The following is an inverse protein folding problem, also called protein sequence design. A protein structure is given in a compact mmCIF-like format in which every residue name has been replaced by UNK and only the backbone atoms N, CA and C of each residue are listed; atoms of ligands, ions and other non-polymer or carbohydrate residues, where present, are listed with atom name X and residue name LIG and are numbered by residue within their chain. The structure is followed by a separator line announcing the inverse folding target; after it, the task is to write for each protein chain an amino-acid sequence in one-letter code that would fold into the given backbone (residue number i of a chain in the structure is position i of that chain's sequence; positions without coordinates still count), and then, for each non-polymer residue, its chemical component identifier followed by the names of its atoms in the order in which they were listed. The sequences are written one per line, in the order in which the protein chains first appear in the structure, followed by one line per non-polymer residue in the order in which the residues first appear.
data_IF_778293252674
#
_entry.id   IF_778293252674
#
_cell.length_a   1.000
_cell.length_b   1.000
_cell.length_c   1.000
_cell.angle_alpha   90.00
_cell.angle_beta   90.00
_cell.angle_gamma   90.00
#
_symmetry.space_group_name_H-M   'P 1'
#
loop_
_entity.id
_entity.type
_entity.pdbx_description
1 polymer ?
#
# COMPACT_ATOMS: atom_id res chain seq x y z
N UNK A 1 -12.28 16.24 -7.46
CA UNK A 1 -12.29 16.99 -8.25
C UNK A 1 -11.10 17.58 -8.29
N UNK A 2 -10.37 17.97 -7.56
CA UNK A 2 -8.99 18.31 -8.02
C UNK A 2 -8.00 17.28 -8.65
N UNK A 3 -8.14 15.90 -7.76
CA UNK A 3 -7.16 14.87 -7.90
C UNK A 3 -7.74 13.83 -9.49
N UNK A 4 -8.50 14.24 -9.85
CA UNK A 4 -8.64 13.74 -11.11
C UNK A 4 -8.81 15.14 -12.09
N UNK A 5 -9.03 16.23 -11.69
CA UNK A 5 -8.35 16.97 -12.78
C UNK A 5 -10.09 17.69 -13.95
N UNK A 6 -10.74 17.30 -12.60
CA UNK A 6 -12.16 17.89 -13.13
C UNK A 6 -12.86 18.90 -12.22
N UNK A 7 -14.04 19.19 -13.13
CA UNK A 7 -15.38 20.02 -12.20
C UNK A 7 -15.38 19.62 -11.41
N UNK A 8 -16.17 19.96 -9.82
CA UNK A 8 -16.99 19.40 -8.94
C UNK A 8 -17.92 18.69 -9.23
N UNK A 9 -18.32 19.39 -10.49
CA UNK A 9 -20.34 18.53 -10.50
C UNK A 9 -19.85 17.20 -11.37
N UNK A 10 -18.91 16.96 -12.21
CA UNK A 10 -18.12 15.79 -12.76
C UNK A 10 -17.61 14.80 -12.51
N UNK A 11 -17.07 15.06 -10.86
CA UNK A 11 -16.16 14.53 -10.01
C UNK A 11 -17.35 12.84 -10.49
N UNK A 12 -18.31 12.59 -9.88
CA UNK A 12 -19.17 11.60 -9.98
C UNK A 12 -19.37 10.49 -10.79
N UNK A 13 -19.25 11.01 -11.89
CA UNK A 13 -20.06 10.77 -13.40
C UNK A 13 -18.47 10.79 -14.01
N UNK A 14 -17.25 11.42 -13.82
CA UNK A 14 -16.52 11.09 -14.41
C UNK A 14 -15.51 9.73 -14.00
N UNK A 15 -15.83 9.53 -12.41
CA UNK A 15 -14.82 8.44 -11.59
C UNK A 15 -15.69 6.81 -11.80
N UNK A 16 -17.16 7.61 -11.89
CA UNK A 16 -18.13 6.32 -12.56
C UNK A 16 -17.61 5.59 -13.96
N UNK A 17 -17.44 6.73 -14.81
CA UNK A 17 -17.01 6.31 -16.44
C UNK A 17 -15.67 5.50 -16.26
N UNK A 18 -14.40 6.16 -15.61
CA UNK A 18 -13.19 5.67 -15.60
C UNK A 18 -12.82 3.97 -14.26
N UNK A 19 -14.10 3.74 -14.00
CA UNK A 19 -13.88 2.50 -13.20
C UNK A 19 -14.69 1.47 -13.97
N UNK A 20 -15.25 1.96 -15.32
CA UNK A 20 -15.93 1.05 -16.36
C UNK A 20 -14.73 0.58 -17.15
N UNK A 21 -13.78 1.24 -17.25
CA UNK A 21 -12.28 0.76 -18.15
C UNK A 21 -11.52 -0.21 -17.78
N UNK A 22 -10.98 -0.57 -19.02
CA UNK A 22 -9.96 -1.56 -18.26
C UNK A 22 -9.22 -1.13 -17.62
N UNK A 23 -7.94 -1.81 -17.09
CA UNK A 23 -7.15 -1.21 -16.44
C UNK A 23 -5.99 -0.92 -16.65
N UNK A 24 -5.36 0.21 -16.54
CA UNK A 24 -4.32 0.54 -17.41
C UNK A 24 -2.99 -0.18 -17.20
N UNK A 25 -2.43 -0.80 -15.88
CA UNK A 25 -1.47 -1.46 -15.50
C UNK A 25 -0.53 -0.48 -15.04
N UNK A 26 0.71 -0.96 -14.56
CA UNK A 26 2.07 0.01 -14.92
C UNK A 26 3.30 -0.17 -15.45
N UNK A 27 3.84 1.20 -15.47
CA UNK A 27 5.16 1.67 -16.06
C UNK A 27 6.32 1.11 -15.31
N UNK A 28 7.07 0.35 -15.68
CA UNK A 28 8.48 -0.04 -14.55
C UNK A 28 9.43 0.84 -15.01
N UNK A 29 9.63 2.15 -13.72
CA UNK A 29 10.86 2.70 -14.33
C UNK A 29 11.85 2.73 -12.94
N UNK A 30 13.26 3.05 -13.52
CA UNK A 30 14.74 2.49 -12.77
C UNK A 30 15.14 3.09 -11.80
N UNK A 31 14.36 4.64 -11.50
CA UNK A 31 14.75 5.53 -10.62
C UNK A 31 12.92 6.50 -10.27
N UNK A 32 13.01 7.09 -9.10
CA UNK A 32 11.81 8.28 -8.91
C UNK A 32 11.67 9.13 -7.53
N UNK A 33 11.26 9.99 -7.37
CA UNK A 33 11.46 10.89 -6.10
C UNK A 33 11.53 9.78 -4.87
N UNK A 34 10.89 9.14 -4.84
CA UNK A 34 10.97 8.31 -3.68
C UNK A 34 12.30 7.27 -3.27
N UNK A 35 13.22 7.28 -4.30
CA UNK A 35 14.34 6.58 -4.53
C UNK A 35 15.37 8.34 -4.18
N UNK A 36 14.69 9.07 -3.88
CA UNK A 36 16.11 10.43 -3.47
C UNK A 36 17.05 10.08 -1.64
N UNK A 37 16.23 9.81 -1.36
CA UNK A 37 17.17 8.90 0.28
C UNK A 37 16.22 7.94 0.68
N UNK A 38 17.74 6.90 0.90
CA UNK A 38 17.27 5.69 1.46
C UNK A 38 18.23 5.20 2.25
N UNK A 39 17.42 4.73 3.40
CA UNK A 39 18.15 4.32 4.84
C UNK A 39 17.95 2.91 4.74
N UNK A 40 19.08 2.11 5.23
CA UNK A 40 19.14 0.76 5.17
C UNK A 40 19.48 0.29 6.58
N UNK A 41 19.19 -1.19 6.88
CA UNK A 41 19.89 -1.68 7.82
C UNK A 41 19.66 -0.89 9.15
N UNK A 42 20.90 -0.46 9.41
CA UNK A 42 21.04 0.16 11.49
C UNK A 42 20.48 1.58 11.10
N UNK A 43 20.30 2.15 10.26
CA UNK A 43 20.09 3.28 9.92
C UNK A 43 18.48 3.82 9.55
N UNK A 44 17.84 2.52 9.62
CA UNK A 44 16.31 2.71 9.87
C UNK A 44 15.58 3.17 11.03
N UNK A 45 14.93 3.63 11.36
CA UNK A 45 14.78 4.41 12.46
C UNK A 45 13.46 4.91 12.13
N UNK A 46 12.27 3.85 12.00
CA UNK A 46 10.84 4.91 11.63
C UNK A 46 9.92 5.45 12.42
N UNK A 47 10.68 5.15 14.26
CA UNK A 47 10.48 6.59 15.60
C UNK A 47 10.43 7.82 14.64
N UNK A 48 11.28 7.90 13.94
CA UNK A 48 12.00 9.30 13.39
C UNK A 48 10.22 10.04 12.76
N UNK A 49 9.59 8.99 12.37
CA UNK A 49 8.64 9.36 11.12
C UNK A 49 7.21 10.56 12.44
N UNK A 50 6.58 11.10 12.08
CA UNK A 50 6.08 11.60 12.93
C UNK A 50 4.40 11.56 13.01
N UNK A 51 4.13 9.82 13.60
CA UNK A 51 3.24 8.74 14.27
C UNK A 51 2.34 9.90 15.39
N UNK A 52 0.91 10.34 15.01
CA UNK A 52 0.90 11.31 16.18
C UNK A 52 -0.03 10.28 17.23
N UNK A 53 -0.48 10.23 18.27
CA UNK A 53 -0.96 9.69 19.74
C UNK A 53 -2.55 10.59 19.26
N UNK A 54 -3.62 10.28 19.02
CA UNK A 54 -5.23 10.92 18.47
C UNK A 54 -5.74 10.97 19.27
N UNK A 55 -5.63 10.33 20.73
CA UNK A 55 -6.56 10.90 22.17
C UNK A 55 -5.53 10.19 22.78
N UNK A 56 -5.82 10.94 23.89
CA UNK A 56 -5.24 10.88 25.55
C UNK A 56 -5.23 9.15 26.01
N UNK A 57 -6.49 8.57 25.55
CA UNK A 57 -6.84 7.39 25.83
C UNK A 57 -6.36 6.01 25.16
N UNK A 58 -5.97 6.25 23.98
CA UNK A 58 -4.88 5.41 22.86
C UNK A 58 -3.56 5.00 23.46
N UNK A 59 -2.73 6.10 24.14
CA UNK A 59 -2.22 6.26 24.52
C UNK A 59 -0.79 5.69 23.65
N UNK A 60 -0.53 5.30 22.46
CA UNK A 60 -0.13 4.72 21.54
C UNK A 60 -0.34 5.62 20.07
N UNK A 61 1.13 5.64 19.78
CA UNK A 61 1.55 6.23 18.14
C UNK A 61 1.05 5.50 17.23
N UNK A 62 0.11 6.26 16.49
CA UNK A 62 -0.82 5.34 15.41
C UNK A 62 -0.64 6.12 13.85
N UNK A 63 -0.57 5.49 12.64
CA UNK A 63 -0.31 5.72 11.84
C UNK A 63 -1.14 4.71 10.66
N UNK A 64 -2.32 5.62 9.93
CA UNK A 64 -2.86 4.94 8.94
C UNK A 64 -2.42 5.31 7.69
N UNK A 65 -2.07 4.01 6.72
CA UNK A 65 -1.23 3.83 5.68
C UNK A 65 -1.79 3.48 4.63
N UNK A 66 -1.42 3.67 3.38
CA UNK A 66 -1.54 2.22 2.44
C UNK A 66 -0.71 1.48 2.28
N UNK A 67 -0.63 0.13 2.70
CA UNK A 67 0.12 -1.04 2.07
C UNK A 67 0.11 -1.59 0.89
N UNK A 68 1.52 -2.44 0.55
CA UNK A 68 1.18 -2.97 -1.00
C UNK A 68 1.41 -4.63 -0.34
N UNK A 69 1.17 -5.44 -0.69
CA UNK A 69 1.78 -6.87 -0.33
C UNK A 69 1.49 -7.34 -2.38
N UNK A 70 2.13 -8.72 -2.21
CA UNK A 70 2.28 -9.40 -2.92
C UNK A 70 1.70 -10.62 -2.90
N UNK A 71 0.83 -11.19 -3.36
CA UNK A 71 -0.28 -12.62 -3.55
C UNK A 71 1.01 -13.46 -4.44
N UNK A 72 1.58 -14.51 -3.62
CA UNK A 72 2.48 -15.28 -3.98
C UNK A 72 2.59 -16.48 -4.84
N UNK A 73 1.04 -16.61 -5.20
CA UNK A 73 0.87 -17.76 -6.08
C UNK A 73 0.88 -16.87 -7.78
N UNK A 74 0.36 -16.42 -7.57
CA UNK A 74 -0.36 -15.09 -8.94
C UNK A 74 0.48 -14.18 -9.10
N UNK A 75 1.62 -13.23 -8.59
CA UNK A 75 2.59 -12.71 -8.28
C UNK A 75 1.24 -11.04 -8.39
N UNK A 76 0.01 -11.24 -8.03
CA UNK A 76 -0.59 -10.23 -7.86
C UNK A 76 -0.36 -8.69 -6.62
N UNK A 77 -0.81 -7.36 -6.93
CA UNK A 77 -0.22 -7.01 -5.94
C UNK A 77 -1.65 -6.14 -5.53
N UNK A 78 -1.81 -6.23 -4.06
CA UNK A 78 -3.24 -5.62 -3.34
C UNK A 78 -2.46 -4.46 -2.48
N UNK A 79 -3.38 -3.51 -2.55
CA UNK A 79 -3.20 -2.46 -1.73
C UNK A 79 -4.60 -2.14 -0.86
N UNK A 80 -4.21 -1.94 0.33
CA UNK A 80 -4.99 -1.76 1.27
C UNK A 80 -4.78 -0.69 2.50
N UNK A 81 -5.50 0.11 3.31
CA UNK A 81 -5.41 0.81 4.49
C UNK A 81 -4.92 -0.11 5.93
N UNK A 82 -4.17 -0.07 6.36
CA UNK A 82 -3.78 -0.45 7.77
C UNK A 82 -3.49 0.35 8.50
N UNK A 83 -3.60 -0.07 9.95
CA UNK A 83 -2.79 1.04 11.28
C UNK A 83 -1.99 0.50 11.42
N UNK A 84 -1.11 0.94 11.63
CA UNK A 84 0.69 0.64 11.75
C UNK A 84 1.20 1.00 13.06
N UNK A 85 1.54 0.59 14.41
CA UNK A 85 1.70 1.31 15.54
C UNK A 85 3.16 1.04 15.72
N UNK A 86 4.39 2.22 15.73
CA UNK A 86 5.46 1.63 15.34
C UNK A 86 6.07 1.25 17.59
N UNK A 87 6.97 0.96 17.46
CA UNK A 87 7.35 0.06 18.81
C UNK A 87 8.50 0.00 19.77
N UNK A 88 9.23 0.14 17.72
CA UNK A 88 10.74 0.29 18.02
C UNK A 88 11.73 0.59 16.99
N UNK A 89 12.79 0.76 16.54
CA UNK A 89 13.55 1.48 15.96
C UNK A 89 13.17 0.79 13.89
N UNK A 90 12.97 -0.24 14.51
CA UNK A 90 12.58 -1.27 13.37
C UNK A 90 11.50 -2.20 13.21
N UNK A 91 10.42 -2.41 14.30
CA UNK A 91 9.43 -2.74 14.67
C UNK A 91 8.17 -2.19 15.17
N UNK A 92 6.82 -2.96 14.61
CA UNK A 92 5.92 -2.25 14.83
C UNK A 92 4.56 -3.22 14.67
N UNK A 93 3.35 -2.96 14.98
CA UNK A 93 2.35 -3.68 15.02
C UNK A 93 1.42 -3.64 13.42
N UNK A 94 0.74 -3.95 13.19
CA UNK A 94 -0.23 -3.64 12.05
C UNK A 94 -1.08 -4.53 12.39
N UNK A 95 -2.35 -3.81 11.93
CA UNK A 95 -3.93 -4.12 12.10
C UNK A 95 -4.18 -4.43 10.58
N UNK A 96 -4.66 -5.67 10.25
CA UNK A 96 -5.03 -5.67 8.91
C UNK A 96 -6.56 -5.85 9.13
N UNK A 97 -7.29 -5.09 8.45
CA UNK A 97 -8.67 -5.08 8.24
C UNK A 97 -9.67 -5.44 7.24
N UNK A 98 -8.88 -5.40 6.05
CA UNK A 98 -9.28 -5.99 4.80
C UNK A 98 -9.23 -7.55 4.02
N UNK A 99 -10.31 -8.24 3.77
CA UNK A 99 -10.33 -9.24 3.52
C UNK A 99 -9.49 -9.87 2.63
N UNK A 100 -8.92 -8.98 1.30
CA UNK A 100 -8.15 -9.39 0.39
C UNK A 100 -6.24 -9.76 1.11
N UNK A 101 -5.88 -8.80 2.05
CA UNK A 101 -4.66 -9.29 2.89
C UNK A 101 -4.46 -10.34 3.37
N UNK A 102 -5.92 -10.85 4.58
CA UNK A 102 -5.92 -12.33 5.02
C UNK A 102 -5.99 -13.25 3.91
N UNK A 103 -6.71 -13.00 2.81
CA UNK A 103 -6.04 -14.35 1.98
C UNK A 103 -4.97 -14.58 1.57
N UNK A 104 -4.11 -13.44 1.19
CA UNK A 104 -2.83 -13.15 0.75
C UNK A 104 -1.97 -13.98 1.82
N UNK A 105 -1.90 -13.66 3.18
CA UNK A 105 -1.37 -14.10 4.15
C UNK A 105 -2.00 -15.12 4.49
N UNK A 106 -3.08 -15.89 4.74
CA UNK A 106 -3.51 -17.27 4.39
C UNK A 106 -2.59 -18.26 3.61
N UNK A 107 -2.29 -17.89 2.26
CA UNK A 107 -2.04 -18.22 0.85
C UNK A 107 -0.04 -18.42 1.21
N UNK A 108 0.36 -17.41 1.84
CA UNK A 108 1.99 -17.70 2.77
C UNK A 108 1.95 -18.90 3.18
N UNK A 109 1.36 -18.78 4.48
CA UNK A 109 0.59 -19.87 5.34
C UNK A 109 0.84 -21.24 4.86
N UNK A 110 -0.34 -21.65 3.83
CA UNK A 110 -0.26 -22.52 3.34
C UNK A 110 0.21 -23.24 2.44
N UNK A 111 1.67 -22.50 1.82
CA UNK A 111 2.82 -22.63 0.81
C UNK A 111 4.04 -23.13 2.43
N UNK A 112 3.68 -22.88 3.37
CA UNK A 112 4.70 -23.13 4.30
C UNK A 112 5.86 -21.96 4.51
N UNK A 113 5.39 -20.20 4.33
CA UNK A 113 6.35 -19.52 4.25
C UNK A 113 5.82 -18.54 5.89
N UNK A 114 6.97 -18.16 6.21
CA UNK A 114 6.51 -17.40 7.66
C UNK A 114 6.81 -16.02 7.50
N UNK A 115 7.20 -15.50 6.44
CA UNK A 115 7.33 -14.10 6.11
C UNK A 115 6.72 -13.87 5.08
N UNK A 116 5.93 -12.91 4.89
CA UNK A 116 5.46 -11.82 3.66
C UNK A 116 6.13 -10.51 3.32
N UNK A 117 6.55 -10.88 2.55
CA UNK A 117 7.15 -8.85 2.12
C UNK A 117 5.50 -7.86 2.03
N UNK A 118 6.30 -6.33 2.56
CA UNK A 118 5.05 -5.41 2.71
C UNK A 118 6.07 -3.94 2.57
N UNK A 119 5.24 -3.38 2.29
CA UNK A 119 5.69 -2.20 1.36
C UNK A 119 4.84 -1.14 2.27
N UNK A 120 4.80 0.09 3.30
CA UNK A 120 4.32 0.82 4.12
C UNK A 120 3.99 2.21 3.32
N UNK A 121 3.18 2.45 2.27
CA UNK A 121 3.45 4.33 1.14
C UNK A 121 2.46 4.87 1.79
N UNK A 122 2.86 6.03 2.32
CA UNK A 122 2.63 7.30 2.53
C UNK A 122 2.90 8.67 1.43
N UNK A 123 1.85 9.24 1.31
CA UNK A 123 2.41 10.99 0.49
C UNK A 123 1.96 10.35 -1.14
N UNK A 124 1.02 9.67 -1.22
CA UNK A 124 0.78 9.05 -2.86
C UNK A 124 -0.28 10.13 -3.23
N UNK A 125 -0.53 9.57 -4.96
CA UNK A 125 -2.06 10.68 -5.38
C UNK A 125 -3.24 10.15 -4.76
N UNK A 126 -4.22 10.62 -4.06
CA UNK A 126 -5.47 10.40 -3.58
C UNK A 126 -6.37 9.19 -4.33
N UNK A 127 -6.12 9.23 -5.95
CA UNK A 127 -6.38 7.96 -6.81
C UNK A 127 -6.01 6.70 -5.98
N UNK A 128 -4.53 6.74 -5.12
CA UNK A 128 -4.25 5.33 -4.54
C UNK A 128 -5.23 4.91 -3.09
N UNK A 129 -5.25 6.18 -2.54
CA UNK A 129 -6.36 5.77 -0.96
C UNK A 129 -7.92 5.46 -1.53
N UNK A 130 -8.04 6.00 -2.46
CA UNK A 130 -9.54 5.82 -3.21
C UNK A 130 -9.56 4.65 -3.41
N UNK A 131 -8.24 3.96 -4.36
CA UNK A 131 -8.14 2.58 -4.47
C UNK A 131 -8.11 1.67 -3.23
N UNK A 132 -7.23 1.59 -2.49
CA UNK A 132 -6.66 0.82 -1.34
C UNK A 132 -8.21 0.95 -0.64
N UNK A 133 -9.22 1.77 -0.26
CA UNK A 133 -10.47 1.58 0.08
C UNK A 133 -11.64 0.74 -0.73
N UNK A 134 -11.06 0.56 -1.91
CA UNK A 134 -12.38 -0.13 -2.68
C UNK A 134 -12.40 -1.23 -2.65
N UNK A 135 -13.61 -2.06 -2.54
CA UNK A 135 -13.72 -3.55 -1.78
C UNK A 135 -14.82 -4.34 -2.86
N UNK A 136 -14.95 -3.70 -3.60
CA UNK A 136 -15.55 -4.08 -5.46
C UNK A 136 -14.87 -4.64 -5.72
N UNK A 137 -13.51 -5.21 -6.07
CA UNK A 137 -12.81 -6.33 -6.95
C UNK A 137 -12.56 -7.20 -6.96
N UNK A 138 -12.63 -7.99 -8.34
CA UNK A 138 -12.22 -9.43 -8.47
C UNK A 138 -10.83 -9.38 -8.45
N UNK A 139 -10.34 -10.33 -7.49
CA UNK A 139 -8.59 -10.66 -7.13
C UNK A 139 -8.49 -11.14 -8.61
N UNK A 140 -9.35 -12.26 -9.32
CA UNK A 140 -8.89 -12.90 -10.31
C UNK A 140 -8.98 -11.90 -11.59
N UNK A 141 -8.93 -10.71 -11.78
CA UNK A 141 -9.01 -10.25 -13.04
C UNK A 141 -7.53 -8.74 -13.02
N UNK A 142 -7.58 -8.45 -11.87
CA UNK A 142 -7.00 -7.14 -11.65
C UNK A 142 -7.44 -6.20 -10.19
N UNK A 143 -6.07 -5.74 -9.50
CA UNK A 143 -6.19 -5.23 -8.35
C UNK A 143 -6.33 -3.29 -8.23
N UNK A 144 -6.24 -2.95 -7.20
CA UNK A 144 -6.74 -1.77 -6.95
C UNK A 144 -5.86 -0.88 -7.66
N UNK A 145 -4.54 -1.21 -7.47
CA UNK A 145 -2.91 -0.51 -8.40
C UNK A 145 -3.26 -0.48 -9.58
N UNK A 146 -3.83 -1.24 -9.89
CA UNK A 146 -4.10 -0.93 -11.80
C UNK A 146 -5.06 -0.35 -12.31
N UNK A 147 -5.83 -0.57 -11.42
CA UNK A 147 -7.21 0.71 -11.68
C UNK A 147 -6.89 2.03 -11.25
N UNK A 148 -5.47 2.73 -10.10
CA UNK A 148 -5.24 4.03 -9.87
C UNK A 148 -4.81 4.85 -11.47
N UNK A 149 -4.41 4.35 -12.54
CA UNK A 149 -4.42 4.80 -13.19
C UNK A 149 -4.94 4.65 -14.60
N UNK A 150 -5.98 4.27 -14.49
CA UNK A 150 -7.52 4.46 -15.43
C UNK A 150 -8.36 5.55 -14.50
N UNK A 151 -8.24 5.29 -13.44
CA UNK A 151 -8.70 6.75 -12.13
C UNK A 151 -8.00 7.72 -12.58
N UNK A 152 -6.86 8.09 -12.69
CA UNK A 152 -6.28 9.14 -12.79
C UNK A 152 -6.18 9.84 -14.67
N UNK A 153 -6.42 8.25 -15.77
CA UNK A 153 -6.34 8.62 -16.99
C UNK A 153 -4.69 8.85 -17.39
N UNK A 154 -3.70 8.50 -16.34
CA UNK A 154 -2.54 8.07 -16.25
C UNK A 154 -1.73 7.24 -16.32
N UNK A 155 -0.38 6.85 -16.92
CA UNK A 155 0.24 5.68 -16.88
C UNK A 155 0.87 5.44 -14.59
N UNK A 156 0.86 4.68 -14.47
CA UNK A 156 1.78 4.84 -13.40
C UNK A 156 2.96 4.40 -13.11
N UNK A 157 3.83 5.05 -12.47
CA UNK A 157 5.05 4.87 -12.18
C UNK A 157 5.98 4.19 -11.26
N UNK A 158 6.12 2.59 -11.88
CA UNK A 158 6.33 1.93 -10.63
C UNK A 158 7.81 1.84 -10.27
N UNK A 159 8.88 1.69 -8.89
CA UNK A 159 10.35 1.19 -8.70
C UNK A 159 10.09 0.23 -8.25
N UNK A 160 10.99 -0.81 -8.19
CA UNK A 160 11.41 -1.98 -7.02
C UNK A 160 11.37 -1.03 -5.78
N UNK A 161 11.58 -2.02 -5.05
CA UNK A 161 11.81 -2.24 -3.45
C UNK A 161 13.29 -2.14 -3.47
N UNK A 162 14.02 -1.51 -2.43
CA UNK A 162 15.30 -1.61 -1.77
C UNK A 162 15.61 -3.18 -1.52
N UNK A 163 14.72 -3.94 -0.35
CA UNK A 163 15.14 -4.81 0.30
C UNK A 163 14.28 -5.78 -0.26
N UNK A 164 13.14 -5.55 -0.31
CA UNK A 164 11.76 -6.57 -0.87
C UNK A 164 11.83 -6.90 -2.30
N UNK A 165 11.02 -7.99 -2.44
CA UNK A 165 10.47 -8.37 -4.13
C UNK A 165 9.26 -7.53 -4.10
N UNK A 166 8.99 -6.02 -3.82
CA UNK A 166 7.64 -5.54 -4.36
C UNK A 166 8.17 -4.33 -5.14
N UNK A 167 7.21 -3.57 -5.78
CA UNK A 167 7.62 -2.29 -6.30
C UNK A 167 6.22 -1.53 -5.72
N UNK A 168 6.65 -0.38 -5.83
CA UNK A 168 6.13 0.98 -4.80
C UNK A 168 5.62 1.50 -5.99
N UNK A 169 4.98 3.11 -6.09
CA UNK A 169 4.64 4.49 -6.61
C UNK A 169 6.30 5.05 -6.66
N UNK A 170 6.69 5.17 -7.69
CA UNK A 170 7.66 6.26 -7.69
C UNK A 170 7.54 7.36 -7.63
N UNK A 171 6.72 7.98 -7.29
CA UNK A 171 5.85 9.48 -6.76
C UNK A 171 5.74 9.50 -5.18
N UNK A 172 5.95 8.81 -4.88
CA UNK A 172 5.30 8.51 -3.41
C UNK A 172 6.21 9.20 -2.43
N UNK A 173 5.98 9.53 -1.37
CA UNK A 173 6.48 10.60 -0.28
C UNK A 173 7.87 9.76 0.33
N UNK A 174 7.06 8.68 1.10
CA UNK A 174 7.82 7.58 1.90
C UNK A 174 7.77 6.15 1.56
N UNK A 175 8.44 5.47 1.51
CA UNK A 175 7.99 4.34 1.58
C UNK A 175 8.85 3.42 3.05
N UNK A 176 8.36 2.46 3.99
CA UNK A 176 9.10 1.85 4.76
C UNK A 176 8.53 0.34 4.36
N UNK A 177 9.78 -0.01 3.90
CA UNK A 177 10.04 -1.78 3.52
C UNK A 177 9.82 -2.79 4.88
N UNK A 178 9.06 -3.41 4.98
CA UNK A 178 9.09 -4.94 5.68
C UNK A 178 8.73 -6.01 5.36
N UNK A 179 8.81 -6.68 6.61
CA UNK A 179 8.01 -8.48 6.90
C UNK A 179 7.27 -8.32 7.78
N UNK A 180 6.25 -8.78 7.22
CA UNK A 180 5.32 -9.40 8.13
C UNK A 180 5.65 -10.82 8.60
N UNK A 181 5.32 -11.32 9.61
CA UNK A 181 5.89 -12.90 10.39
C UNK A 181 3.90 -12.87 10.32
N UNK A 182 3.78 -13.94 9.30
CA UNK A 182 2.50 -14.24 9.50
C UNK A 182 2.43 -15.86 10.17
N UNK A 183 3.20 -16.46 10.58
CA UNK A 183 3.38 -17.68 11.60
C UNK A 183 2.68 -17.37 13.09
N UNK A 184 2.67 -15.90 12.70
CA UNK A 184 2.01 -15.63 14.71
C UNK A 184 0.63 -14.74 14.00
N UNK A 185 -0.55 -14.68 15.22
CA UNK A 185 -1.58 -14.03 15.00
C UNK A 185 -1.47 -13.32 16.31
N UNK A 186 -1.54 -12.69 16.89
CA UNK A 186 -1.76 -11.58 17.98
C UNK A 186 -2.98 -11.47 17.83
N UNK A 187 -4.23 -11.46 18.88
CA UNK A 187 -5.25 -11.45 19.21
C UNK A 187 -5.14 -10.03 20.34
N UNK A 188 -5.56 -9.07 19.39
CA UNK A 188 -5.91 -7.66 20.35
C UNK A 188 -6.73 -7.51 21.12
#
# INVERSE_FOLDING_TARGET
CRALGVAEEDYLPTLAKRLRQPPRGFVDVATGPVKEVIYTGDDVDWLKLPAPVHSAEEGQRYISAMNIVKDPETGFYNSSHAGTTPVGPRHGFMSFATPHTHIIMQKYRDMGLTEMPIAIVFGVHPAYEIMANFSGMHMDVWGEMEMVGTIIDQDIEMVPCETIDLRVPAHAEIVVEGIVDVSQTFEV
#
